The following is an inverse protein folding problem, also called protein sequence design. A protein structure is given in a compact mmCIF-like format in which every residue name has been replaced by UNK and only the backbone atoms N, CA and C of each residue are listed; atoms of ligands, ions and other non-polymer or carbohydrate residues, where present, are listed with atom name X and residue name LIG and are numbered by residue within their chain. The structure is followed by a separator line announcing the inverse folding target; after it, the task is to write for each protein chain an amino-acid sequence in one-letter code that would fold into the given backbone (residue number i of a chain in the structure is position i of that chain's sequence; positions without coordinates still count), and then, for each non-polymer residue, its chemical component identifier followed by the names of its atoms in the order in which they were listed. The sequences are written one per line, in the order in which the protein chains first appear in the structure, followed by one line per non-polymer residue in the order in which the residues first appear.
data_IF_671000740586
#
_entry.id   IF_671000740586
#
_cell.length_a   1.000
_cell.length_b   1.000
_cell.length_c   1.000
_cell.angle_alpha   90.00
_cell.angle_beta   90.00
_cell.angle_gamma   90.00
#
_symmetry.space_group_name_H-M   'P 1'
#
loop_
_entity.id
_entity.type
_entity.pdbx_description
1 polymer ?
#
# COMPACT_ATOMS: atom_id res chain seq x y z
N UNK A 1 -0.90 -3.24 15.56
CA UNK A 1 -1.21 -4.98 14.36
C UNK A 1 0.50 -4.53 13.72
N UNK A 2 1.37 -5.63 14.10
CA UNK A 2 2.56 -6.02 13.23
C UNK A 2 2.89 -5.44 11.83
N UNK A 3 1.62 -4.81 10.48
CA UNK A 3 1.86 -4.37 9.79
C UNK A 3 1.77 -3.15 9.89
N UNK A 4 1.26 -2.16 11.36
CA UNK A 4 1.62 -0.88 11.15
C UNK A 4 2.74 -0.52 12.10
N UNK A 5 3.50 -1.67 12.47
CA UNK A 5 4.66 -1.30 13.12
C UNK A 5 5.15 -1.12 12.16
N UNK A 6 5.70 -2.15 11.02
CA UNK A 6 6.31 -2.12 9.85
C UNK A 6 6.33 -0.85 9.11
N UNK A 7 4.96 -0.79 8.94
CA UNK A 7 5.01 0.64 8.30
C UNK A 7 5.65 2.28 9.12
N UNK A 8 5.38 2.22 10.39
CA UNK A 8 6.34 2.91 11.44
C UNK A 8 7.68 2.94 11.12
N UNK A 9 7.92 1.73 10.61
CA UNK A 9 9.74 1.73 10.70
C UNK A 9 10.24 2.23 9.25
N UNK A 10 9.28 1.01 8.35
CA UNK A 10 9.49 2.37 6.72
C UNK A 10 9.32 3.84 7.10
N UNK A 11 8.52 4.32 7.58
CA UNK A 11 8.81 5.46 7.91
C UNK A 11 10.00 5.81 8.50
N UNK A 12 9.77 5.68 9.64
CA UNK A 12 10.98 6.17 10.43
C UNK A 12 12.60 6.05 9.61
N UNK A 13 12.69 4.83 8.99
CA UNK A 13 13.76 4.90 7.79
C UNK A 13 13.78 6.24 6.87
N UNK A 14 12.70 6.36 6.16
CA UNK A 14 12.65 7.26 5.54
C UNK A 14 12.74 8.79 6.26
N UNK A 15 11.71 8.80 7.31
CA UNK A 15 12.31 10.23 8.23
C UNK A 15 13.71 10.56 8.28
N UNK A 16 14.12 9.51 8.74
CA UNK A 16 15.55 9.85 9.43
C UNK A 16 16.70 10.67 8.54
N UNK A 17 16.53 10.23 6.81
CA UNK A 17 17.11 10.48 5.44
C UNK A 17 16.74 12.51 6.11
N UNK A 18 15.76 13.11 6.16
CA UNK A 18 14.93 14.28 6.72
C UNK A 18 15.94 14.76 7.96
N UNK A 19 15.80 14.10 8.84
CA UNK A 19 15.63 14.89 10.21
C UNK A 19 16.32 13.13 11.23
N UNK A 20 17.61 13.32 11.56
CA UNK A 20 18.53 12.15 12.03
C UNK A 20 18.04 11.76 13.22
N UNK A 21 17.29 12.75 14.04
CA UNK A 21 16.73 12.21 15.64
C UNK A 21 15.61 11.38 15.41
N UNK A 22 14.89 11.58 14.39
CA UNK A 22 13.80 11.19 14.14
C UNK A 22 13.36 9.44 14.58
N UNK A 23 12.60 9.47 15.90
CA UNK A 23 12.33 8.31 17.01
C UNK A 23 11.43 7.24 15.98
N UNK A 24 11.22 5.67 16.50
CA UNK A 24 10.34 4.88 15.97
C UNK A 24 8.78 5.23 16.33
N UNK A 25 8.86 5.84 17.68
CA UNK A 25 7.62 6.42 18.30
C UNK A 25 6.78 7.63 18.43
N UNK A 26 7.86 8.14 17.38
CA UNK A 26 6.95 9.15 17.27
C UNK A 26 6.55 9.19 15.51
N UNK A 27 7.03 8.09 15.01
CA UNK A 27 6.75 7.53 13.42
C UNK A 27 5.38 6.51 13.82
N UNK A 28 4.97 5.94 14.54
CA UNK A 28 4.05 4.96 15.22
C UNK A 28 2.82 6.51 15.17
N UNK A 29 3.33 7.32 16.42
CA UNK A 29 2.28 8.04 16.23
C UNK A 29 1.66 8.83 14.91
N UNK A 30 2.68 9.34 14.54
CA UNK A 30 1.82 9.71 12.87
C UNK A 30 1.03 8.40 12.04
N UNK A 31 1.82 7.41 12.30
CA UNK A 31 1.12 6.29 11.25
C UNK A 31 0.29 6.25 11.81
N UNK A 32 -0.43 5.98 13.52
CA UNK A 32 -1.39 5.66 13.71
C UNK A 32 -3.12 7.09 13.84
N UNK A 33 -1.99 8.27 13.70
CA UNK A 33 -3.06 9.39 13.68
C UNK A 33 -3.29 9.54 12.52
N UNK A 34 -2.48 9.87 11.49
CA UNK A 34 -3.06 9.36 9.88
C UNK A 34 -3.72 8.68 9.48
N UNK A 35 -3.94 7.26 9.74
CA UNK A 35 -4.97 6.28 9.72
C UNK A 35 -6.23 6.56 9.86
N UNK A 36 -6.44 7.37 11.08
CA UNK A 36 -7.38 7.95 11.79
C UNK A 36 -7.92 9.19 10.93
N UNK A 37 -6.76 9.80 10.41
CA UNK A 37 -7.43 11.06 9.64
C UNK A 37 -7.90 11.01 8.38
N UNK A 38 -7.00 9.95 7.99
CA UNK A 38 -6.95 9.27 6.59
C UNK A 38 -8.35 8.34 6.25
N UNK A 39 -9.49 7.72 7.41
CA UNK A 39 -10.63 7.57 6.92
C UNK A 39 -11.14 8.04 6.76
N UNK A 40 -10.88 9.07 7.76
CA UNK A 40 -12.15 10.48 7.77
C UNK A 40 -11.89 11.72 6.52
N UNK A 41 -10.94 11.61 5.44
CA UNK A 41 -10.44 12.59 4.64
C UNK A 41 -11.06 11.65 3.44
N UNK A 42 -11.44 11.80 1.99
CA UNK A 42 -11.05 11.53 0.88
C UNK A 42 -9.87 11.57 0.26
N UNK A 43 -9.41 10.18 -0.61
CA UNK A 43 -8.14 10.04 -0.79
C UNK A 43 -7.51 9.45 0.54
N UNK A 44 -7.70 9.41 1.48
CA UNK A 44 -6.87 9.57 2.50
C UNK A 44 -5.82 10.55 2.41
N UNK A 45 -6.16 12.02 2.67
CA UNK A 45 -5.03 12.71 2.59
C UNK A 45 -4.40 13.16 3.83
N UNK A 46 -5.39 12.32 5.18
CA UNK A 46 -5.01 12.78 6.43
C UNK A 46 -3.94 11.75 7.12
N UNK A 47 -3.53 10.93 5.84
CA UNK A 47 -2.21 9.77 5.89
C UNK A 47 -1.43 10.76 5.54
N UNK A 48 -1.11 11.15 4.75
CA UNK A 48 -0.14 12.22 4.30
C UNK A 48 0.36 13.30 5.33
N UNK A 49 -0.83 14.02 5.80
CA UNK A 49 -0.55 15.01 6.13
C UNK A 49 -0.26 14.95 8.02
N UNK A 50 -0.43 13.89 8.31
CA UNK A 50 -0.04 13.34 9.72
C UNK A 50 1.40 13.04 9.70
N UNK A 51 1.90 12.34 8.49
CA UNK A 51 3.60 12.47 8.35
C UNK A 51 4.57 13.70 8.21
N UNK A 52 3.62 14.61 7.32
CA UNK A 52 4.55 15.85 7.27
C UNK A 52 4.32 16.88 7.93
N UNK A 53 3.29 17.11 8.87
CA UNK A 53 3.08 17.94 9.86
C UNK A 53 4.07 17.28 10.70
N UNK A 54 4.81 16.21 11.20
CA UNK A 54 5.07 15.58 12.10
C UNK A 54 6.59 16.22 12.23
N UNK A 55 7.06 15.91 10.68
CA UNK A 55 8.06 16.70 10.57
C UNK A 55 8.71 17.98 10.20
N UNK A 56 9.72 18.51 10.91
CA UNK A 56 10.00 20.58 11.37
C UNK A 56 9.59 20.79 9.57
N UNK A 57 9.18 21.93 10.08
CA UNK A 57 8.51 22.95 8.94
C UNK A 57 9.05 23.08 8.36
N UNK A 58 10.34 23.73 7.83
CA UNK A 58 11.63 23.71 6.97
C UNK A 58 11.59 22.49 5.91
N UNK A 59 11.21 21.24 6.55
CA UNK A 59 11.30 19.78 5.16
C UNK A 59 10.11 19.31 5.44
N UNK A 60 9.19 19.83 5.24
CA UNK A 60 7.46 19.79 4.85
C UNK A 60 7.56 19.55 3.18
N UNK A 61 8.20 20.21 2.51
CA UNK A 61 8.30 19.62 1.46
C UNK A 61 8.65 18.39 0.41
N UNK A 62 10.25 17.86 1.46
CA UNK A 62 10.88 17.35 1.60
C UNK A 62 9.97 15.84 1.78
N UNK A 63 9.23 15.80 3.08
CA UNK A 63 8.61 15.34 3.50
C UNK A 63 7.44 14.60 2.80
N UNK A 64 7.16 15.85 1.96
CA UNK A 64 5.90 14.87 0.68
C UNK A 64 6.83 14.08 -0.20
N UNK A 65 8.10 14.12 -0.72
CA UNK A 65 8.70 13.08 -1.64
C UNK A 65 9.06 11.78 -1.01
N UNK A 66 9.13 12.19 0.53
CA UNK A 66 9.37 10.67 1.32
C UNK A 66 8.41 10.26 1.28
N UNK A 67 6.93 10.07 1.58
CA UNK A 67 5.95 9.95 1.95
C UNK A 67 5.34 9.13 0.43
N UNK A 68 5.36 9.79 -0.73
CA UNK A 68 5.18 9.36 -2.04
C UNK A 68 6.59 7.68 -2.11
N UNK A 69 7.63 8.44 -1.55
CA UNK A 69 8.41 7.50 -2.31
C UNK A 69 8.28 5.77 -1.52
N UNK A 70 7.81 6.10 -0.21
CA UNK A 70 7.43 5.01 0.98
C UNK A 70 5.95 4.33 0.16
N UNK A 71 5.41 4.92 -0.18
CA UNK A 71 4.07 4.58 -1.24
C UNK A 71 4.20 4.06 -2.16
N UNK A 72 5.29 4.34 -2.50
CA UNK A 72 5.80 3.95 -3.98
C UNK A 72 6.24 2.96 -3.81
N UNK A 73 7.11 2.09 -3.08
CA UNK A 73 7.54 1.40 -2.81
C UNK A 73 6.67 -0.14 -2.27
N UNK A 74 5.87 0.46 -1.85
CA UNK A 74 4.27 -0.40 -1.42
C UNK A 74 4.07 -0.70 -2.91
N UNK A 75 3.53 0.32 -3.42
CA UNK A 75 3.00 0.18 -5.20
C UNK A 75 4.02 -1.11 -5.60
N UNK A 76 5.37 -0.88 -6.10
CA UNK A 76 5.91 -1.97 -6.73
C UNK A 76 5.76 -3.01 -6.16
N UNK A 77 6.17 -3.36 -4.83
CA UNK A 77 5.49 -4.43 -4.07
C UNK A 77 4.61 -5.12 -4.61
N UNK A 78 3.38 -4.52 -4.53
CA UNK A 78 1.77 -4.99 -4.85
C UNK A 78 1.85 -5.35 -6.17
N UNK A 79 2.59 -4.37 -7.63
CA UNK A 79 2.56 -4.81 -8.51
C UNK A 79 3.59 -5.72 -9.04
N UNK A 80 4.56 -6.33 -8.75
CA UNK A 80 5.39 -7.77 -8.69
C UNK A 80 4.46 -8.90 -7.86
N UNK A 81 3.70 -8.94 -7.11
CA UNK A 81 3.12 -10.17 -6.58
C UNK A 81 2.13 -10.00 -6.73
N UNK A 82 1.53 -8.87 -6.92
CA UNK A 82 0.01 -9.00 -7.46
C UNK A 82 0.10 -9.47 -9.18
N UNK A 83 0.86 -9.00 -9.52
CA UNK A 83 0.96 -9.41 -11.41
C UNK A 83 1.47 -10.53 -11.47
N UNK A 84 2.28 -11.36 -10.91
CA UNK A 84 2.36 -12.38 -10.97
C UNK A 84 1.35 -13.54 -10.71
N UNK A 85 0.07 -13.01 -9.66
CA UNK A 85 -0.53 -13.80 -9.41
C UNK A 85 -1.65 -14.11 -10.52
N UNK A 86 -2.01 -12.26 -11.05
CA UNK A 86 -3.03 -12.28 -12.54
C UNK A 86 -2.24 -13.37 -13.82
N UNK A 87 -1.22 -13.17 -14.04
CA UNK A 87 -0.34 -14.23 -14.75
C UNK A 87 -0.87 -15.57 -15.17
N UNK A 88 -0.92 -15.69 -13.15
CA UNK A 88 -1.27 -17.26 -13.31
C UNK A 88 -2.37 -17.61 -13.38
N UNK A 89 -3.79 -16.67 -13.17
CA UNK A 89 -4.90 -16.97 -13.61
C UNK A 89 -5.28 -16.86 -15.21
N UNK A 90 -4.41 -15.87 -16.06
CA UNK A 90 -4.58 -15.47 -17.19
C UNK A 90 -3.70 -16.58 -17.87
N UNK A 91 -2.60 -17.15 -17.72
CA UNK A 91 -2.48 -18.08 -18.25
C UNK A 91 -3.17 -19.34 -18.43
N UNK A 92 -3.35 -19.53 -16.61
CA UNK A 92 -3.91 -21.27 -16.37
C UNK A 92 -5.75 -21.33 -17.14
N UNK A 93 -6.17 -20.34 -16.94
CA UNK A 93 -7.82 -19.98 -17.61
C UNK A 93 -8.16 -19.38 -18.26
N UNK A 94 -7.68 -18.46 -18.73
CA UNK A 94 -7.98 -17.82 -20.24
C UNK A 94 -7.01 -17.90 -21.35
N UNK A 95 -6.00 -18.10 -20.97
CA UNK A 95 -4.75 -18.20 -22.31
C UNK A 95 -4.60 -19.10 -22.52
N UNK A 96 -5.09 -20.93 -22.12
CA UNK A 96 -4.75 -22.38 -22.26
C UNK A 96 -4.71 -22.28 -23.93
N UNK A 97 -3.88 -23.02 -24.62
CA UNK A 97 -3.59 -23.44 -25.84
C UNK A 97 -3.66 -22.03 -26.67
N UNK A 98 -3.04 -20.94 -26.93
CA UNK A 98 -2.81 -19.68 -27.18
C UNK A 98 -1.28 -19.14 -26.89
N UNK A 99 -0.26 -19.82 -27.34
CA UNK A 99 1.04 -19.35 -27.06
C UNK A 99 1.30 -18.42 -27.14
N UNK A 100 1.02 -17.38 -28.27
CA UNK A 100 1.34 -16.39 -28.80
C UNK A 100 0.92 -14.93 -27.70
N UNK A 101 -0.61 -15.19 -27.45
CA UNK A 101 -1.34 -14.42 -26.39
C UNK A 101 -0.49 -14.92 -24.72
N UNK A 102 0.16 -15.96 -24.76
CA UNK A 102 0.75 -15.81 -23.67
C UNK A 102 2.03 -15.34 -23.41
N UNK A 103 2.92 -15.62 -24.75
CA UNK A 103 3.85 -14.81 -24.63
C UNK A 103 3.93 -12.93 -24.68
N UNK A 104 2.79 -12.73 -25.16
CA UNK A 104 2.55 -11.43 -25.46
C UNK A 104 1.86 -10.76 -23.77
N UNK A 105 1.62 -11.68 -23.04
CA UNK A 105 1.13 -11.03 -21.75
C UNK A 105 2.10 -11.35 -20.59
N UNK A 106 2.93 -12.10 -20.37
CA UNK A 106 4.50 -12.54 -20.32
C UNK A 106 5.75 -11.35 -20.94
N UNK A 107 5.45 -10.96 -21.97
CA UNK A 107 6.00 -9.72 -22.63
C UNK A 107 5.48 -8.65 -21.85
N UNK A 108 4.41 -8.09 -21.85
CA UNK A 108 3.93 -6.92 -21.25
C UNK A 108 3.86 -7.22 -19.61
N UNK A 109 3.50 -8.11 -18.95
CA UNK A 109 3.94 -8.09 -17.69
C UNK A 109 5.16 -7.74 -16.89
N UNK A 110 6.45 -8.40 -17.71
CA UNK A 110 7.68 -7.92 -17.70
C UNK A 110 7.94 -6.48 -17.92
N UNK A 111 7.58 -5.88 -18.86
CA UNK A 111 7.58 -4.48 -19.22
C UNK A 111 6.90 -3.56 -18.23
N UNK A 112 5.63 -4.12 -17.46
CA UNK A 112 4.98 -3.06 -16.31
C UNK A 112 5.88 -3.61 -14.85
N UNK A 113 6.89 -4.69 -14.66
CA UNK A 113 7.39 -4.97 -13.48
C UNK A 113 8.46 -4.07 -14.14
N UNK A 114 9.38 -3.63 -14.98
CA UNK A 114 10.35 -2.49 -15.45
C UNK A 114 9.78 -1.32 -15.04
N UNK A 115 8.84 -0.70 -15.84
CA UNK A 115 8.08 0.35 -15.88
C UNK A 115 7.94 1.11 -14.73
N UNK A 116 7.82 -0.42 -13.48
CA UNK A 116 7.44 0.12 -11.81
C UNK A 116 8.52 0.46 -10.89
N UNK A 117 9.52 -0.53 -11.66
CA UNK A 117 10.68 -0.57 -10.60
C UNK A 117 12.07 0.29 -11.18
N UNK A 118 12.31 0.74 -12.15
CA UNK A 118 13.25 1.39 -13.26
C UNK A 118 12.87 2.89 -12.23
N UNK A 119 11.78 3.27 -12.05
CA UNK A 119 12.08 5.22 -11.63
C UNK A 119 12.42 4.86 -10.04
N UNK A 120 11.74 3.90 -9.28
CA UNK A 120 12.46 3.90 -7.66
C UNK A 120 13.51 3.95 -7.94
N UNK A 121 14.66 2.91 -8.55
CA UNK A 121 16.11 2.91 -9.30
C UNK A 121 16.68 3.97 -9.23
N UNK A 122 16.11 4.89 -10.59
CA UNK A 122 16.79 5.44 -11.15
C UNK A 122 15.47 6.89 -11.22
N UNK A 123 15.03 7.60 -9.80
CA UNK A 123 14.15 8.52 -9.49
C UNK A 123 14.76 9.85 -10.43
N UNK A 124 16.11 10.04 -11.16
CA UNK A 124 16.49 11.41 -12.06
C UNK A 124 15.54 10.95 -13.19
N UNK A 125 15.74 9.94 -13.45
CA UNK A 125 14.55 9.18 -14.93
C UNK A 125 13.37 9.99 -14.46
N UNK A 126 12.76 9.62 -13.52
CA UNK A 126 11.24 10.22 -12.85
C UNK A 126 11.10 11.21 -13.21
N UNK A 127 12.06 12.18 -12.50
CA UNK A 127 12.42 14.18 -12.32
C UNK A 127 12.78 14.48 -14.04
N UNK A 128 13.00 13.75 -15.02
CA UNK A 128 13.03 14.15 -16.39
C UNK A 128 11.87 13.95 -16.82
N UNK A 129 11.32 13.16 -16.57
CA UNK A 129 9.90 12.73 -17.24
C UNK A 129 8.73 13.35 -16.79
N UNK A 130 8.92 13.97 -15.63
CA UNK A 130 8.60 15.03 -14.86
C UNK A 130 8.34 16.53 -15.60
N UNK A 131 9.65 16.87 -15.92
CA UNK A 131 9.99 17.97 -16.64
C UNK A 131 9.28 17.96 -18.30
N UNK A 132 9.11 16.66 -18.81
CA UNK A 132 9.13 16.78 -20.50
C UNK A 132 7.11 17.03 -20.20
N UNK A 133 6.30 16.85 -19.51
CA UNK A 133 4.86 16.63 -19.10
C UNK A 133 4.47 17.79 -18.49
N UNK A 134 3.87 19.34 -19.13
CA UNK A 134 3.88 20.66 -18.29
C UNK A 134 3.03 20.56 -17.16
N UNK A 135 1.66 19.65 -16.96
CA UNK A 135 1.08 19.53 -16.01
C UNK A 135 1.50 18.45 -14.91
N UNK A 136 2.48 18.06 -15.18
CA UNK A 136 3.25 17.13 -14.36
C UNK A 136 4.86 18.00 -13.48
N UNK A 137 5.05 19.31 -14.04
CA UNK A 137 6.37 19.64 -14.13
C UNK A 137 6.00 20.29 -12.55
N UNK A 138 4.79 20.76 -12.04
CA UNK A 138 4.44 21.20 -10.52
C UNK A 138 4.86 19.73 -9.34
N UNK A 139 4.97 18.88 -9.45
CA UNK A 139 5.39 17.50 -9.25
C UNK A 139 6.89 17.62 -9.01
N UNK A 140 7.72 18.15 -9.48
CA UNK A 140 9.63 17.57 -9.65
C UNK A 140 9.61 18.43 -8.38
N UNK A 141 9.31 19.69 -7.77
CA UNK A 141 10.23 20.07 -6.52
C UNK A 141 9.45 19.28 -5.62
N UNK A 142 8.89 18.62 -5.22
CA UNK A 142 8.39 17.72 -4.46
C UNK A 142 9.01 16.68 -4.54
N UNK A 143 9.21 16.14 -5.93
CA UNK A 143 9.95 15.12 -5.86
C UNK A 143 11.62 14.74 -5.90
N UNK A 144 12.13 15.90 -6.23
CA UNK A 144 13.10 16.43 -5.99
C UNK A 144 14.63 15.94 -4.84
N UNK A 145 13.85 15.39 -3.98
CA UNK A 145 14.51 14.89 -2.51
C UNK A 145 14.69 13.11 -3.16
N UNK A 146 13.84 12.46 -3.94
CA UNK A 146 14.00 11.41 -4.13
C UNK A 146 15.55 10.87 -4.59
N UNK A 147 15.79 11.67 -5.41
CA UNK A 147 17.36 11.09 -6.15
C UNK A 147 18.76 11.34 -5.04
N UNK A 148 18.33 11.76 -3.98
CA UNK A 148 18.93 11.72 -2.59
C UNK A 148 18.54 10.84 -1.56
N UNK A 149 18.36 9.62 -1.49
CA UNK A 149 17.89 8.69 -0.82
C UNK A 149 19.06 7.37 -1.46
N UNK A 150 20.12 6.71 -0.58
CA UNK A 150 20.60 5.58 -1.08
C UNK A 150 20.11 4.72 -1.52
N UNK A 151 20.61 3.91 -2.43
CA UNK A 151 20.53 2.04 -2.93
C UNK A 151 19.77 1.90 -1.34
N UNK A 152 20.66 1.78 -0.36
CA UNK A 152 20.09 0.57 1.14
C UNK A 152 18.95 1.17 1.48
N UNK A 153 18.87 2.77 1.14
CA UNK A 153 17.30 3.29 2.01
C UNK A 153 16.17 2.93 1.35
N UNK A 154 16.55 2.42 -0.32
CA UNK A 154 15.56 2.14 -1.33
C UNK A 154 15.23 0.44 -1.18
N UNK A 155 15.83 -0.45 -1.08
CA UNK A 155 16.25 -2.40 -0.73
C UNK A 155 15.28 -2.24 0.50
N UNK A 156 15.80 -1.10 1.52
CA UNK A 156 15.07 -1.56 2.61
C UNK A 156 13.73 -1.14 2.47
N UNK A 157 13.07 0.24 2.32
CA UNK A 157 11.82 0.95 2.19
C UNK A 157 11.23 -0.58 0.90
N UNK A 158 11.65 -1.49 0.15
CA UNK A 158 11.13 -2.45 -0.46
C UNK A 158 11.20 -3.53 -0.19
N UNK A 159 12.08 -3.55 0.99
CA UNK A 159 12.00 -5.04 1.72
C UNK A 159 10.72 -5.24 3.38
N UNK A 160 10.78 -3.83 3.61
CA UNK A 160 9.63 -3.84 4.57
C UNK A 160 8.24 -3.48 4.09
N UNK A 161 8.29 -3.18 2.72
CA UNK A 161 7.22 -3.22 1.92
C UNK A 161 6.38 -4.33 1.44
N UNK A 162 7.53 -5.26 1.19
CA UNK A 162 7.10 -6.94 0.49
C UNK A 162 6.93 -7.76 2.11
N UNK A 163 7.65 -7.40 3.18
CA UNK A 163 7.06 -8.07 3.99
C UNK A 163 5.83 -7.61 4.94
N UNK A 164 5.43 -6.17 4.62
CA UNK A 164 3.68 -5.77 4.80
C UNK A 164 3.02 -6.64 3.85
N UNK A 165 3.39 -6.54 2.76
CA UNK A 165 2.73 -7.46 1.86
C UNK A 165 2.56 -8.93 1.98
N UNK A 166 3.24 -9.53 2.41
CA UNK A 166 3.83 -10.93 3.07
C UNK A 166 2.98 -11.11 4.44
N UNK A 167 2.74 -10.26 5.50
CA UNK A 167 1.47 -10.59 6.50
C UNK A 167 0.17 -10.19 6.37
N UNK A 168 -0.01 -9.40 4.98
CA UNK A 168 -1.63 -9.46 4.75
C UNK A 168 -1.92 -10.42 4.20
N UNK A 169 -1.02 -10.84 2.84
CA UNK A 169 -1.52 -12.03 2.79
C UNK A 169 -1.42 -13.02 3.33
N UNK A 170 -0.65 -13.59 4.04
CA UNK A 170 -0.30 -14.54 5.41
C UNK A 170 -1.96 -14.04 5.77
N UNK A 171 -2.57 -12.92 6.57
CA UNK A 171 -3.49 -13.00 7.46
C UNK A 171 -4.89 -13.38 6.47
N UNK A 172 -4.75 -12.85 5.04
CA UNK A 172 -5.93 -13.10 4.36
C UNK A 172 -6.30 -14.48 4.09
N UNK A 173 -5.32 -15.48 3.72
CA UNK A 173 -5.25 -16.69 3.86
C UNK A 173 -5.72 -17.23 4.85
N UNK A 174 -4.98 -17.10 6.26
CA UNK A 174 -5.45 -17.87 7.22
C UNK A 174 -7.06 -17.51 7.68
N UNK A 175 -7.46 -16.60 7.43
CA UNK A 175 -8.80 -16.21 7.60
C UNK A 175 -9.57 -16.74 6.38
N UNK A 176 -9.46 -17.09 5.28
CA UNK A 176 -10.00 -18.27 4.22
C UNK A 176 -10.10 -19.48 4.63
N UNK A 177 -9.04 -19.89 5.28
CA UNK A 177 -8.80 -21.28 5.91
C UNK A 177 -9.82 -21.58 6.79
N UNK A 178 -10.08 -20.03 7.98
CA UNK A 178 -10.96 -20.38 9.24
C UNK A 178 -12.09 -20.23 8.86
N UNK A 179 -12.54 -19.11 8.00
CA UNK A 179 -13.88 -19.18 6.86
C UNK A 179 -14.65 -20.74 6.01
N UNK A 180 -13.16 -21.46 5.99
CA UNK A 180 -13.62 -22.80 5.49
C UNK A 180 -13.30 -22.89 4.31
N UNK A 181 -12.63 -21.90 3.20
CA UNK A 181 -12.08 -21.70 1.91
C UNK A 181 -11.34 -23.05 1.70
N UNK A 182 -11.31 -24.33 0.83
CA UNK A 182 -10.41 -25.08 1.11
C UNK A 182 -9.70 -25.25 -0.50
N UNK A 183 -8.60 -24.59 -0.87
CA UNK A 183 -7.92 -24.29 -2.05
C UNK A 183 -6.19 -24.80 -1.88
N UNK A 184 -6.07 -25.34 -2.79
CA UNK A 184 -4.42 -25.32 -2.85
C UNK A 184 -3.62 -24.01 -2.80
N UNK A 185 -2.61 -24.14 -1.46
CA UNK A 185 -2.10 -22.59 -1.61
C UNK A 185 -1.48 -21.84 -2.66
N UNK A 186 -1.03 -22.32 -3.95
CA UNK A 186 -0.42 -21.79 -5.05
C UNK A 186 -1.24 -20.75 -5.36
N UNK A 187 -2.91 -21.36 -5.84
CA UNK A 187 -4.01 -20.79 -6.58
C UNK A 187 -4.59 -19.92 -5.53
N UNK A 188 -4.47 -19.86 -4.37
CA UNK A 188 -4.65 -19.67 -3.44
C UNK A 188 -3.86 -17.92 -2.94
N UNK A 189 -2.63 -18.25 -2.94
CA UNK A 189 -1.67 -16.71 -3.11
C UNK A 189 -2.01 -16.28 -4.20
N UNK A 190 -2.14 -16.77 -5.10
CA UNK A 190 -2.30 -15.71 -6.27
C UNK A 190 -3.47 -15.14 -6.60
N UNK A 191 -4.73 -15.83 -5.62
CA UNK A 191 -6.01 -15.09 -5.91
C UNK A 191 -6.38 -13.93 -4.85
N UNK A 192 -5.29 -14.07 -3.82
CA UNK A 192 -4.97 -13.39 -3.00
C UNK A 192 -4.52 -11.94 -3.98
N UNK A 193 -3.60 -12.58 -4.40
CA UNK A 193 -2.17 -10.98 -4.59
C UNK A 193 -3.32 -10.62 -5.76
N UNK A 194 -3.49 -11.08 -6.19
CA UNK A 194 -4.56 -10.33 -7.48
C UNK A 194 -5.31 -9.96 -7.44
N UNK A 195 -5.99 -10.04 -5.90
CA UNK A 195 -7.11 -9.30 -5.21
C UNK A 195 -6.68 -7.93 -4.97
N UNK A 196 -5.01 -8.44 -4.53
CA UNK A 196 -4.53 -6.70 -3.84
C UNK A 196 -4.00 -6.07 -4.86
N UNK A 197 -3.97 -6.49 -6.04
CA UNK A 197 -3.45 -5.63 -7.28
C UNK A 197 -4.59 -4.61 -7.83
N UNK A 198 -6.04 -5.43 -8.16
CA UNK A 198 -7.29 -5.32 -8.45
C UNK A 198 -7.23 -3.78 -7.32
N UNK A 199 -7.12 -3.90 -6.21
CA UNK A 199 -7.71 -2.67 -5.01
C UNK A 199 -6.50 -1.84 -5.52
N UNK A 200 -5.44 -2.19 -5.66
CA UNK A 200 -4.54 -1.14 -6.20
C UNK A 200 -4.78 -0.09 -7.01
N UNK A 201 -5.22 -0.44 -8.43
CA UNK A 201 -5.45 -0.10 -9.55
C UNK A 201 -7.06 1.09 -9.48
N UNK A 202 -8.06 1.23 -8.93
CA UNK A 202 -9.00 1.33 -8.27
C UNK A 202 -8.91 3.01 -7.62
N UNK A 203 -8.87 4.27 -8.09
CA UNK A 203 -9.10 5.45 -7.43
C UNK A 203 -9.72 5.22 -5.71
N UNK A 204 -8.52 5.47 -4.62
CA UNK A 204 -9.75 5.38 -3.45
C UNK A 204 -10.55 6.28 -3.14
N UNK A 205 -11.37 6.47 -3.35
CA UNK A 205 -12.28 7.91 -3.26
C UNK A 205 -13.19 7.77 -1.64
N UNK A 206 -13.27 6.80 -0.99
CA UNK A 206 -13.48 6.41 -0.01
C UNK A 206 -13.17 5.01 1.01
N UNK A 207 -13.13 4.95 2.05
CA UNK A 207 -12.81 4.08 3.17
C UNK A 207 -13.59 3.10 2.31
N UNK A 208 -14.98 3.55 2.43
CA UNK A 208 -15.61 2.06 2.37
C UNK A 208 -15.98 1.37 0.42
N UNK A 209 -15.49 2.45 -0.24
CA UNK A 209 -15.17 2.00 -1.75
C UNK A 209 -14.36 1.28 -1.68
N UNK A 210 -12.91 1.61 -1.20
CA UNK A 210 -12.03 0.12 -1.40
C UNK A 210 -12.27 -1.04 -0.61
N UNK A 211 -13.41 -1.29 -0.16
CA UNK A 211 -13.46 -2.41 0.59
C UNK A 211 -14.60 -3.41 -0.65
N UNK A 212 -15.92 -2.60 -1.49
CA UNK A 212 -16.49 -3.26 -2.47
C UNK A 212 -15.28 -3.99 -3.35
N UNK A 213 -14.08 -2.83 -3.99
CA UNK A 213 -13.55 -3.17 -5.18
C UNK A 213 -12.76 -4.77 -4.47
N UNK A 214 -12.18 -4.36 -3.12
CA UNK A 214 -11.51 -5.75 -2.75
C UNK A 214 -12.56 -6.98 -2.77
N UNK A 215 -13.82 -6.74 -2.59
CA UNK A 215 -14.88 -7.93 -2.48
C UNK A 215 -15.35 -8.53 -3.33
N UNK A 216 -15.74 -7.69 -4.91
CA UNK A 216 -15.44 -8.11 -5.96
C UNK A 216 -14.45 -8.61 -6.65
N UNK A 217 -13.20 -8.62 -6.22
CA UNK A 217 -12.03 -8.52 -7.04
C UNK A 217 -12.14 -10.12 -6.46
N UNK A 218 -11.95 -10.73 -4.72
CA UNK A 218 -11.39 -11.40 -4.29
C UNK A 218 -12.66 -12.51 -4.67
N UNK A 219 -14.20 -12.18 -4.86
CA UNK A 219 -15.28 -12.80 -5.07
C UNK A 219 -14.96 -13.91 -6.27
N UNK A 220 -14.78 -13.28 -7.17
CA UNK A 220 -14.23 -12.80 -8.46
C UNK A 220 -12.79 -14.04 -9.21
N UNK A 221 -11.97 -13.76 -8.23
CA UNK A 221 -10.88 -14.91 -8.15
C UNK A 221 -10.80 -16.15 -7.75
N UNK A 222 -11.85 -16.04 -6.40
CA UNK A 222 -11.97 -17.31 -5.62
C UNK A 222 -13.45 -17.92 -6.34
N UNK A 223 -13.74 -17.81 -7.09
CA UNK A 223 -15.19 -17.91 -8.13
C UNK A 223 -14.29 -18.79 -8.65
N UNK A 224 -13.50 -18.17 -9.56
CA UNK A 224 -12.54 -19.40 -10.61
C UNK A 224 -12.36 -20.94 -9.58
N UNK A 225 -11.85 -20.59 -8.32
CA UNK A 225 -11.36 -21.88 -8.03
C UNK A 225 -12.25 -22.54 -7.61
N UNK A 226 -13.93 -22.43 -7.97
CA UNK A 226 -14.34 -22.96 -7.18
C UNK A 226 -15.24 -23.04 -5.65
N UNK A 227 -14.95 -21.84 -4.99
CA UNK A 227 -14.85 -21.16 -3.82
C UNK A 227 -16.23 -20.69 -3.78
N UNK A 228 -16.92 -20.72 -2.55
CA UNK A 228 -18.34 -19.99 -2.38
C UNK A 228 -18.17 -18.52 -1.89
N UNK A 229 -18.87 -17.62 -1.99
CA UNK A 229 -18.72 -16.24 -2.13
C UNK A 229 -18.64 -15.57 -0.47
N UNK A 230 -19.36 -16.55 0.50
CA UNK A 230 -20.15 -15.94 0.96
C UNK A 230 -18.49 -15.72 2.78
N UNK A 231 -17.93 -17.18 1.90
CA UNK A 231 -16.61 -17.54 2.59
C UNK A 231 -15.32 -16.57 3.21
N UNK A 232 -15.50 -16.17 1.23
CA UNK A 232 -14.37 -15.01 0.88
C UNK A 232 -14.13 -13.73 1.17
N UNK A 233 -15.86 -13.20 1.32
CA UNK A 233 -16.26 -12.08 0.96
C UNK A 233 -16.34 -11.77 3.67
N UNK A 234 -16.50 -12.63 3.68
CA UNK A 234 -16.25 -12.77 5.28
C UNK A 234 -15.10 -12.42 5.58
N UNK A 235 -13.71 -13.67 5.23
CA UNK A 235 -12.77 -13.23 5.17
C UNK A 235 -12.10 -12.21 4.98
N UNK A 236 -12.03 -11.45 3.94
CA UNK A 236 -11.81 -10.02 3.29
C UNK A 236 -12.55 -8.64 4.32
N UNK A 237 -13.98 -8.94 4.54
CA UNK A 237 -13.92 -8.07 5.76
C UNK A 237 -13.58 -8.06 7.06
N UNK A 238 -13.05 -9.37 7.58
CA UNK A 238 -12.55 -10.08 8.49
C UNK A 238 -11.10 -8.73 8.81
N UNK A 239 -10.39 -9.12 7.29
CA UNK A 239 -8.87 -8.91 7.30
C UNK A 239 -9.43 -6.96 7.35
N UNK A 240 -10.20 -6.08 6.92
CA UNK A 240 -10.58 -5.10 6.80
C UNK A 240 -10.73 -4.63 8.61
N UNK A 241 -11.38 -5.34 9.19
CA UNK A 241 -11.59 -4.62 10.65
C UNK A 241 -10.35 -5.07 11.03
N UNK A 242 -9.26 -5.99 11.16
CA UNK A 242 -8.36 -5.98 11.37
C UNK A 242 -6.99 -5.06 11.27
N UNK A 243 -6.87 -5.05 10.15
CA UNK A 243 -6.15 -3.97 9.66
C UNK A 243 -6.39 -2.51 9.89
N UNK A 244 -7.92 -2.18 9.51
CA UNK A 244 -8.10 -0.33 9.18
C UNK A 244 -9.18 -0.20 10.19
N UNK A 245 -10.41 -0.62 10.55
CA UNK A 245 -11.18 -0.27 11.47
C UNK A 245 -10.81 -0.52 12.76
N UNK A 246 -10.46 -1.34 13.64
CA UNK A 246 -9.65 -1.35 14.57
C UNK A 246 -8.21 -0.23 15.24
N UNK A 247 -7.32 -0.24 14.11
CA UNK A 247 -6.15 0.82 14.28
C UNK A 247 -6.58 2.07 13.92
N UNK A 248 -8.02 2.00 13.05
CA UNK A 248 -8.23 3.43 12.46
C UNK A 248 -9.02 4.18 14.34
N UNK A 249 -9.45 3.50 15.06
CA UNK A 249 -10.14 3.73 16.57
C UNK A 249 -9.05 3.57 16.97
N UNK A 250 -7.97 3.28 17.30
CA UNK A 250 -7.09 2.91 18.67
C UNK A 250 -6.93 4.64 18.24
N UNK A 251 -5.75 4.90 16.92
CA UNK A 251 -5.43 5.98 16.28
C UNK A 251 -6.46 7.62 17.11
N UNK A 252 -8.13 7.55 17.43
CA UNK A 252 -8.36 8.53 18.31
C UNK A 252 -7.88 8.81 19.34
N UNK A 253 -7.38 8.20 20.14
CA UNK A 253 -6.53 8.17 21.55
C UNK A 253 -5.58 8.70 21.09
N UNK A 254 -4.63 9.24 20.16
CA UNK A 254 -3.67 10.00 20.02
C UNK A 254 -3.72 11.15 19.66
N UNK A 255 -5.05 11.72 19.34
CA UNK A 255 -5.34 12.90 18.02
C UNK A 255 -5.26 14.41 19.13
N UNK A 256 -4.50 15.12 18.88
CA UNK A 256 -4.12 16.19 19.82
C UNK A 256 -6.14 16.81 20.22
N UNK A 257 -6.56 17.10 19.20
CA UNK A 257 -8.02 17.56 19.52
C UNK A 257 -8.90 17.12 20.80
N UNK A 258 -8.52 15.61 20.81
CA UNK A 258 -9.16 15.44 22.43
C UNK A 258 -8.58 15.87 23.43
N UNK A 259 -7.33 16.48 23.42
CA UNK A 259 -6.69 16.86 24.81
C UNK A 259 -7.44 17.95 24.77
N UNK A 260 -7.21 19.56 24.01
CA UNK A 260 -8.20 20.18 24.06
C UNK A 260 -9.47 20.01 24.52
N UNK A 261 -10.49 19.41 23.80
CA UNK A 261 -11.86 19.16 24.29
C UNK A 261 -11.91 18.73 26.15
N UNK A 262 -10.70 17.97 26.32
CA UNK A 262 -10.51 16.97 27.67
C UNK A 262 -9.92 18.57 28.96
N UNK A 263 -9.27 19.40 28.10
CA UNK A 263 -8.97 20.70 29.79
C UNK A 263 -9.75 21.76 29.66
N UNK A 264 -11.00 21.90 28.66
CA UNK A 264 -11.86 22.41 28.49
C UNK A 264 -13.52 22.21 29.56
N UNK A 265 -13.33 20.93 29.90
CA UNK A 265 -14.26 20.27 30.55
C UNK A 265 -13.69 19.87 31.93
N UNK A 266 -12.59 20.19 32.48
CA UNK A 266 -11.83 20.18 33.58
C UNK A 266 -11.60 21.74 34.51
N UNK A 267 -12.43 22.15 33.31
CA UNK A 267 -12.45 23.98 33.97
C UNK A 267 -13.89 24.44 34.10
#
# INVERSE_FOLDING_TARGET
PLNWGLEAWKWQRLARHLEPRHSYWRSLRAVLVGLTLGFATPNRVGDYAARILELHARRRLDAVGAVFLGRYAQLVATVLAGGAGLLYFLLRFYLSGYPAAQAGVLLAATVLAALTLLPLYRSRLLLAVLGLVKPLQRFRRYLAIMPTYPARELHAALGISGLRYGVFCGQFLLLLHAYGVRTPLGPAVAAVAGTFLFKSLVPSLNALADVGVRELSATHLFGLLGQPALPVLSASLSLWVINIALPSALGLLWLPGLRVLREQRSR
#
